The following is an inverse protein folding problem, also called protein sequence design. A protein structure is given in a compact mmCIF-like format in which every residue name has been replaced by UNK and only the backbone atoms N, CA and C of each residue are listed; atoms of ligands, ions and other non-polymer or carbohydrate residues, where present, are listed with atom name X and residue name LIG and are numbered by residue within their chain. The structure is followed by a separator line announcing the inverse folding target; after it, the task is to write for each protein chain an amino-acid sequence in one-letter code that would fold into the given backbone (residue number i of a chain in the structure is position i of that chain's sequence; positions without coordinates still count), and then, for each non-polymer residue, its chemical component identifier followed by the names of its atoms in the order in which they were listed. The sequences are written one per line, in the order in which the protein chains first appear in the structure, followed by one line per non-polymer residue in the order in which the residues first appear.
data_IF_630830920775
#
_entry.id   IF_630830920775
#
_cell.length_a   1.000
_cell.length_b   1.000
_cell.length_c   1.000
_cell.angle_alpha   90.00
_cell.angle_beta   90.00
_cell.angle_gamma   90.00
#
_symmetry.space_group_name_H-M   'P 1'
#
loop_
_entity.id
_entity.type
_entity.pdbx_description
1 polymer ?
#
# COMPACT_ATOMS: atom_id res chain seq x y z
N UNK A 1 -23.22 -57.39 -35.02
CA UNK A 1 -22.76 -56.76 -34.63
C UNK A 1 -21.57 -56.23 -35.11
N UNK A 2 -20.84 -55.30 -35.34
CA UNK A 2 -20.66 -54.57 -34.27
C UNK A 2 -19.86 -53.28 -35.14
N UNK A 3 -20.24 -52.00 -36.12
CA UNK A 3 -19.36 -50.79 -36.31
C UNK A 3 -17.92 -51.03 -35.70
N UNK A 4 -16.88 -51.06 -36.79
CA UNK A 4 -15.41 -51.02 -35.83
C UNK A 4 -15.63 -49.60 -36.19
N UNK A 5 -15.72 -48.46 -34.98
CA UNK A 5 -15.62 -47.47 -34.63
C UNK A 5 -14.35 -46.80 -35.19
N UNK A 6 -13.48 -46.33 -36.59
CA UNK A 6 -13.01 -45.44 -36.77
C UNK A 6 -12.49 -44.17 -35.86
N UNK A 7 -11.52 -44.61 -35.06
CA UNK A 7 -10.75 -43.30 -33.63
C UNK A 7 -9.30 -43.07 -34.51
N UNK A 8 -9.98 -41.36 -35.21
CA UNK A 8 -9.17 -40.31 -35.39
C UNK A 8 -8.62 -39.93 -34.19
N UNK A 9 -7.06 -41.08 -34.16
CA UNK A 9 -5.99 -41.04 -33.62
C UNK A 9 -5.99 -39.07 -33.73
N UNK A 10 -5.91 -38.44 -33.22
CA UNK A 10 -5.26 -36.82 -33.53
C UNK A 10 -3.92 -37.04 -33.73
N UNK A 11 -3.02 -36.48 -35.00
CA UNK A 11 -1.50 -36.85 -34.72
C UNK A 11 -1.00 -36.19 -33.63
N UNK A 12 -0.16 -36.57 -32.93
CA UNK A 12 0.37 -36.38 -31.75
C UNK A 12 1.19 -35.01 -32.11
N UNK A 13 1.96 -34.12 -33.23
CA UNK A 13 2.62 -33.39 -33.28
C UNK A 13 1.37 -31.82 -33.24
N UNK A 14 0.00 -32.70 -33.26
CA UNK A 14 -1.12 -31.34 -33.21
C UNK A 14 -1.47 -31.03 -32.07
N UNK A 15 -0.96 -32.07 -31.37
CA UNK A 15 -1.81 -32.08 -29.75
C UNK A 15 -0.51 -31.20 -28.84
N UNK A 16 1.07 -31.32 -29.40
CA UNK A 16 2.04 -30.31 -28.85
C UNK A 16 1.83 -29.26 -29.33
N UNK A 17 1.52 -28.78 -30.72
CA UNK A 17 1.64 -27.34 -31.47
C UNK A 17 0.68 -26.57 -30.84
N UNK A 18 -0.66 -26.97 -30.51
CA UNK A 18 -1.90 -26.13 -30.23
C UNK A 18 -1.47 -25.60 -28.35
N UNK A 19 -0.78 -26.05 -27.79
CA UNK A 19 -0.67 -25.50 -26.44
C UNK A 19 0.57 -24.41 -26.55
N UNK A 20 1.39 -24.77 -27.70
CA UNK A 20 2.54 -24.13 -28.05
C UNK A 20 2.02 -22.53 -28.36
N UNK A 21 1.33 -22.87 -29.53
CA UNK A 21 0.60 -21.61 -29.89
C UNK A 21 -0.37 -20.72 -29.44
N UNK A 22 -0.77 -21.67 -28.41
CA UNK A 22 -2.06 -20.80 -27.38
C UNK A 22 -0.76 -19.93 -26.13
N UNK A 23 0.28 -19.99 -25.62
CA UNK A 23 1.10 -19.56 -25.10
C UNK A 23 2.10 -18.72 -25.59
N UNK A 24 2.18 -18.86 -27.21
CA UNK A 24 3.21 -18.07 -27.74
C UNK A 24 1.93 -16.58 -28.14
N UNK A 25 0.79 -16.72 -28.21
CA UNK A 25 -0.41 -15.89 -28.20
C UNK A 25 -0.72 -15.26 -26.95
N UNK A 26 -0.83 -16.10 -26.11
CA UNK A 26 -1.09 -15.55 -24.72
C UNK A 26 0.47 -14.65 -24.10
N UNK A 27 1.34 -14.84 -24.65
CA UNK A 27 2.78 -14.59 -24.33
C UNK A 27 2.55 -13.12 -25.22
N UNK A 28 2.72 -13.32 -26.34
CA UNK A 28 2.66 -12.09 -27.44
C UNK A 28 1.31 -11.37 -26.74
N UNK A 29 0.55 -11.27 -27.16
CA UNK A 29 -1.26 -10.34 -26.46
C UNK A 29 -1.17 -9.62 -25.09
N UNK A 30 -0.51 -10.63 -24.03
CA UNK A 30 0.28 -9.92 -22.98
C UNK A 30 1.24 -9.65 -23.00
N UNK A 31 1.71 -8.72 -23.89
CA UNK A 31 3.08 -7.83 -24.04
C UNK A 31 2.50 -6.48 -25.00
N UNK A 32 1.35 -7.12 -25.59
CA UNK A 32 0.99 -5.74 -26.24
C UNK A 32 -0.33 -4.94 -25.64
N UNK A 33 -0.59 -5.60 -24.56
CA UNK A 33 -2.01 -4.94 -23.66
C UNK A 33 -1.21 -4.74 -22.41
N UNK A 34 -0.08 -5.39 -22.33
CA UNK A 34 0.65 -4.42 -21.14
C UNK A 34 1.00 -2.95 -21.23
N UNK A 35 0.09 -2.25 -20.37
CA UNK A 35 0.49 -1.06 -20.22
C UNK A 35 1.65 -0.90 -19.79
N UNK A 36 2.68 0.04 -20.52
CA UNK A 36 3.89 0.90 -20.64
C UNK A 36 4.18 0.88 -19.12
N UNK A 37 5.17 0.20 -18.36
CA UNK A 37 5.47 0.47 -16.95
C UNK A 37 6.04 1.89 -16.90
N UNK A 38 5.30 2.91 -17.08
CA UNK A 38 5.63 4.54 -16.34
C UNK A 38 6.37 4.59 -14.62
N UNK A 39 7.14 5.76 -13.95
CA UNK A 39 7.38 5.50 -13.42
C UNK A 39 6.56 5.96 -12.32
N UNK A 40 4.97 6.60 -12.83
CA UNK A 40 4.23 7.04 -12.00
C UNK A 40 3.32 5.64 -11.62
N UNK A 41 3.75 4.54 -12.34
CA UNK A 41 2.46 3.47 -12.32
C UNK A 41 3.71 2.65 -11.21
N UNK A 42 4.71 2.48 -11.32
CA UNK A 42 5.36 2.16 -9.99
C UNK A 42 5.74 2.68 -8.79
N UNK A 43 5.15 4.04 -8.58
CA UNK A 43 4.95 5.02 -7.61
C UNK A 43 3.18 4.70 -6.98
N UNK A 44 2.37 4.58 -8.04
CA UNK A 44 1.06 4.71 -7.60
C UNK A 44 0.64 3.67 -6.24
N UNK A 45 1.39 2.51 -5.73
CA UNK A 45 1.21 2.02 -4.62
C UNK A 45 1.24 3.14 -3.41
N UNK A 46 2.77 3.64 -3.44
CA UNK A 46 3.32 4.31 -2.80
C UNK A 46 2.37 6.10 -2.16
N UNK A 47 1.41 6.11 -2.96
CA UNK A 47 0.59 7.61 -3.06
C UNK A 47 -0.42 6.37 -2.45
N UNK A 48 -1.32 5.80 -2.40
CA UNK A 48 -2.16 5.10 -2.00
C UNK A 48 -2.11 5.04 -0.41
N UNK A 49 -0.44 4.23 0.04
CA UNK A 49 -0.28 4.27 1.41
C UNK A 49 -0.54 5.57 2.24
N UNK A 50 0.40 6.83 1.38
CA UNK A 50 0.45 7.61 1.99
C UNK A 50 -1.04 8.66 2.17
N UNK A 51 -2.14 8.35 0.94
CA UNK A 51 -3.34 8.36 1.64
C UNK A 51 -4.23 7.69 2.63
N UNK A 52 -3.57 6.75 2.45
CA UNK A 52 -4.09 5.77 3.92
C UNK A 52 -4.06 5.83 5.05
N UNK A 53 -2.28 6.71 5.14
CA UNK A 53 -2.07 7.09 6.28
C UNK A 53 -2.22 8.47 6.97
N UNK A 54 -2.81 9.23 5.86
CA UNK A 54 -3.14 10.61 6.40
C UNK A 54 -4.61 10.48 7.10
N UNK A 55 -5.28 9.68 6.07
CA UNK A 55 -6.80 9.12 6.58
C UNK A 55 -6.85 8.57 8.26
N UNK A 56 -5.97 7.83 8.00
CA UNK A 56 -5.46 6.84 9.56
C UNK A 56 -5.31 8.13 11.16
N UNK A 57 -4.20 8.91 10.40
CA UNK A 57 -3.78 10.47 11.12
C UNK A 57 -4.88 11.37 11.75
N UNK A 58 -5.88 11.61 10.78
CA UNK A 58 -6.94 11.91 11.03
C UNK A 58 -8.06 11.73 12.18
N UNK A 59 -8.11 9.94 12.03
CA UNK A 59 -8.73 8.91 13.07
C UNK A 59 -8.01 9.35 14.07
N UNK A 60 -6.90 9.39 14.62
CA UNK A 60 -6.08 8.94 15.25
C UNK A 60 -5.85 10.86 16.17
N UNK A 61 -6.30 11.93 15.66
CA UNK A 61 -6.55 12.90 15.90
C UNK A 61 -8.00 13.07 16.54
N UNK A 62 -8.79 12.73 15.59
CA UNK A 62 -10.25 12.97 16.56
C UNK A 62 -10.35 12.40 17.75
N UNK A 63 -9.99 10.57 17.82
CA UNK A 63 -10.13 10.22 18.74
C UNK A 63 -9.10 10.50 19.94
N UNK A 64 -8.33 11.03 19.61
CA UNK A 64 -6.49 11.45 21.02
C UNK A 64 -7.32 12.58 21.67
N UNK A 65 -7.84 13.41 21.54
CA UNK A 65 -8.55 14.85 21.81
C UNK A 65 -9.68 14.05 22.96
N UNK A 66 -10.53 13.09 22.37
CA UNK A 66 -11.28 12.38 22.93
C UNK A 66 -10.92 11.37 24.19
N UNK A 67 -9.58 10.61 23.67
CA UNK A 67 -8.86 9.97 25.06
C UNK A 67 -8.44 11.08 25.78
N UNK A 68 -8.12 11.76 25.67
CA UNK A 68 -7.54 13.20 26.72
C UNK A 68 -8.37 13.50 27.78
N UNK A 69 -9.97 13.97 26.95
CA UNK A 69 -10.85 13.67 28.20
C UNK A 69 -11.42 12.36 29.00
N UNK A 70 -10.67 11.28 29.08
CA UNK A 70 -10.85 10.50 29.91
C UNK A 70 -11.25 9.20 29.11
N UNK A 71 -11.80 9.06 28.20
CA UNK A 71 -12.60 8.23 27.36
C UNK A 71 -11.43 6.62 26.80
N UNK A 72 -11.95 5.85 27.46
CA UNK A 72 -10.97 4.90 27.36
C UNK A 72 -11.00 3.93 25.78
N UNK A 73 -12.52 3.81 25.33
CA UNK A 73 -12.37 3.26 23.76
C UNK A 73 -11.87 4.36 22.87
N UNK A 74 -11.49 5.68 22.98
CA UNK A 74 -10.99 6.85 22.08
C UNK A 74 -9.84 6.76 22.42
N UNK A 75 -9.18 6.37 23.71
CA UNK A 75 -7.84 6.04 23.62
C UNK A 75 -7.31 4.91 22.84
N UNK A 76 -7.91 3.95 23.05
CA UNK A 76 -7.54 2.34 21.90
C UNK A 76 -7.93 3.14 20.64
N UNK A 77 -9.03 3.30 20.42
CA UNK A 77 -8.87 3.53 18.59
C UNK A 77 -7.86 4.60 18.21
N UNK A 78 -7.69 5.35 18.83
CA UNK A 78 -6.46 6.38 18.57
C UNK A 78 -5.02 5.70 18.50
N UNK A 79 -4.66 5.13 19.30
CA UNK A 79 -3.65 4.02 19.33
C UNK A 79 -3.71 3.44 17.79
N UNK A 80 -4.64 2.94 17.63
CA UNK A 80 -5.03 1.87 16.37
C UNK A 80 -4.79 2.50 15.40
N UNK A 81 -5.53 3.51 15.49
CA UNK A 81 -5.28 4.67 14.39
C UNK A 81 -3.70 5.06 13.33
N UNK A 82 -3.00 5.26 14.66
CA UNK A 82 -1.73 5.72 14.59
C UNK A 82 -0.83 4.37 14.18
N UNK A 83 -1.32 3.37 14.61
CA UNK A 83 -0.89 1.76 14.16
C UNK A 83 -1.41 1.88 12.83
N UNK A 84 -2.04 1.77 12.57
CA UNK A 84 -2.48 2.07 11.28
C UNK A 84 -1.54 2.59 10.06
N UNK A 85 -1.51 3.99 10.67
CA UNK A 85 -0.77 5.28 9.84
C UNK A 85 0.39 4.56 9.43
N UNK A 86 1.26 3.94 10.58
CA UNK A 86 2.69 3.50 10.32
C UNK A 86 2.75 2.44 9.16
N UNK A 87 1.37 1.01 9.80
CA UNK A 87 1.89 0.18 9.11
C UNK A 87 1.49 0.41 7.73
N UNK A 88 0.62 1.25 7.36
CA UNK A 88 0.48 2.07 5.79
C UNK A 88 1.78 2.29 5.47
N UNK A 89 2.10 3.11 5.91
CA UNK A 89 3.85 3.67 6.07
C UNK A 89 4.89 2.37 5.52
N UNK A 90 5.11 1.74 6.63
CA UNK A 90 6.15 0.84 6.28
C UNK A 90 5.66 -0.95 5.38
N UNK A 91 4.46 -0.95 4.99
CA UNK A 91 4.10 -1.66 3.84
C UNK A 91 4.97 -1.27 2.37
N UNK A 92 4.95 0.06 2.22
CA UNK A 92 4.98 0.50 1.13
C UNK A 92 7.57 -0.02 1.29
N UNK A 93 7.94 -0.58 0.81
CA UNK A 93 9.53 -0.81 0.46
C UNK A 93 9.81 0.29 0.15
N UNK A 94 9.36 1.16 -0.78
CA UNK A 94 9.61 1.97 -2.23
C UNK A 94 10.14 3.19 -1.21
N UNK A 95 9.18 3.46 -0.26
CA UNK A 95 9.09 4.94 0.81
C UNK A 95 10.41 4.34 1.45
N UNK A 96 10.32 3.59 1.67
CA UNK A 96 12.03 3.33 2.61
C UNK A 96 13.00 3.72 2.12
N UNK A 97 13.41 3.08 0.70
CA UNK A 97 14.44 2.78 -0.22
C UNK A 97 14.65 4.53 -0.42
N UNK A 98 13.53 5.05 -1.15
CA UNK A 98 13.53 6.58 -1.80
C UNK A 98 13.69 7.97 -0.43
N UNK A 99 13.27 7.32 0.40
CA UNK A 99 13.02 8.45 1.62
C UNK A 99 13.46 7.93 2.87
N UNK A 100 14.06 7.32 3.30
CA UNK A 100 14.55 6.91 4.45
C UNK A 100 14.23 7.74 5.72
N UNK A 101 14.88 8.88 5.69
CA UNK A 101 14.97 9.84 6.97
C UNK A 101 14.05 10.61 7.11
N UNK A 102 13.36 10.95 5.88
CA UNK A 102 11.33 11.28 6.19
C UNK A 102 10.37 10.00 6.53
N UNK A 103 10.39 8.44 6.55
CA UNK A 103 10.26 7.52 6.57
C UNK A 103 10.38 7.57 8.57
N UNK A 104 11.68 7.49 8.26
CA UNK A 104 11.77 7.17 10.21
C UNK A 104 11.19 8.91 10.35
N UNK A 105 11.44 10.22 10.29
CA UNK A 105 11.10 11.05 11.20
C UNK A 105 9.33 10.97 11.07
N UNK A 106 8.76 10.56 10.06
CA UNK A 106 7.44 10.30 10.70
C UNK A 106 6.94 9.60 11.41
N UNK A 107 7.84 8.22 11.95
CA UNK A 107 7.44 7.39 12.45
C UNK A 107 7.87 7.43 13.48
N UNK A 108 8.55 8.34 13.86
CA UNK A 108 9.16 8.70 15.27
C UNK A 108 8.31 9.87 16.04
N UNK A 109 7.79 10.74 14.80
CA UNK A 109 6.19 11.49 15.25
C UNK A 109 5.14 10.73 15.91
N UNK A 110 4.84 9.29 15.09
CA UNK A 110 3.90 8.49 15.49
C UNK A 110 4.10 8.03 16.73
N UNK A 111 5.19 7.73 17.33
CA UNK A 111 5.55 7.74 18.83
C UNK A 111 5.76 8.64 19.66
N UNK A 112 6.07 9.79 19.02
CA UNK A 112 5.32 10.88 20.12
C UNK A 112 3.83 11.10 20.60
N UNK A 113 3.34 10.30 19.77
CA UNK A 113 1.70 10.33 19.46
C UNK A 113 1.26 9.48 20.51
N UNK A 114 1.88 8.01 20.21
CA UNK A 114 1.61 7.06 21.19
C UNK A 114 1.72 7.17 22.31
N UNK A 115 2.66 7.76 22.86
CA UNK A 115 3.09 8.34 23.95
C UNK A 115 2.68 9.27 24.28
N UNK A 116 2.13 10.16 23.95
CA UNK A 116 1.24 11.60 24.52
C UNK A 116 -0.32 10.84 24.47
N UNK A 117 -1.14 9.78 23.67
CA UNK A 117 -2.09 9.47 24.00
C UNK A 117 -2.21 8.42 25.57
N UNK A 118 -0.75 7.48 25.50
CA UNK A 118 -0.94 6.59 26.69
C UNK A 118 -0.79 7.38 27.80
N UNK A 119 0.05 8.37 27.80
CA UNK A 119 0.06 9.43 28.87
C UNK A 119 -1.29 9.93 29.30
N UNK A 120 -2.65 9.84 28.84
CA UNK A 120 -3.37 10.97 28.67
C UNK A 120 -3.46 12.81 28.54
N UNK A 121 -1.90 12.64 27.66
CA UNK A 121 -1.46 14.01 27.10
C UNK A 121 -2.39 14.35 25.61
N UNK A 122 -2.68 15.75 25.58
CA UNK A 122 -2.81 16.26 24.33
C UNK A 122 -2.32 16.16 23.45
N UNK A 123 -2.40 15.20 22.60
CA UNK A 123 -1.65 14.37 21.17
C UNK A 123 -1.67 15.61 20.54
N UNK A 124 -1.78 16.64 20.38
CA UNK A 124 -2.40 17.75 18.63
C UNK A 124 -0.93 18.00 18.44
N UNK A 125 -0.32 18.78 19.40
CA UNK A 125 1.56 18.89 18.67
C UNK A 125 2.01 17.82 18.01
N UNK A 126 2.41 16.34 18.52
CA UNK A 126 2.88 15.42 18.24
C UNK A 126 2.43 15.03 16.63
N UNK A 127 0.70 15.03 16.37
CA UNK A 127 0.08 14.37 15.68
C UNK A 127 0.27 15.95 14.37
N UNK A 128 0.43 17.00 14.69
CA UNK A 128 0.76 17.72 13.78
C UNK A 128 1.66 17.64 13.06
N UNK A 129 2.82 17.43 13.81
CA UNK A 129 4.26 16.95 13.46
C UNK A 129 4.33 16.04 12.59
N UNK A 130 3.25 14.89 13.11
CA UNK A 130 3.59 13.67 12.36
C UNK A 130 2.96 13.85 10.75
N UNK A 131 1.43 14.99 10.51
CA UNK A 131 1.06 15.12 9.17
C UNK A 131 1.86 15.90 8.35
N UNK A 132 3.05 17.15 9.22
CA UNK A 132 3.95 17.61 8.46
C UNK A 132 5.19 16.75 7.85
N UNK A 133 5.49 15.59 8.81
CA UNK A 133 6.04 14.81 7.76
C UNK A 133 5.67 13.76 7.29
N UNK A 134 3.87 13.25 7.08
CA UNK A 134 3.73 13.04 6.13
C UNK A 134 3.67 13.86 4.67
N UNK A 135 3.09 15.07 4.48
CA UNK A 135 3.10 16.02 3.72
C UNK A 135 4.71 16.17 2.68
N UNK A 136 5.47 16.14 3.59
CA UNK A 136 6.95 16.23 3.42
C UNK A 136 6.68 15.32 2.45
N UNK A 137 6.84 13.74 2.72
CA UNK A 137 6.54 12.67 2.10
C UNK A 137 5.85 12.08 0.67
N UNK A 138 5.00 12.91 1.25
CA UNK A 138 3.91 12.83 -0.61
C UNK A 138 4.22 13.76 -1.50
N UNK A 139 4.82 15.57 -0.98
CA UNK A 139 5.08 16.30 -2.02
C UNK A 139 6.30 15.88 -2.78
N UNK A 140 7.78 15.01 -1.86
CA UNK A 140 8.73 14.43 -2.61
C UNK A 140 8.31 12.93 -3.33
N UNK A 141 7.09 12.55 -2.91
CA UNK A 141 7.03 11.63 -3.94
C UNK A 141 5.96 12.24 -5.63
N UNK A 142 5.24 12.96 -5.30
CA UNK A 142 4.66 13.37 -6.22
C UNK A 142 5.22 14.08 -7.02
N UNK A 143 7.10 14.60 -6.49
CA UNK A 143 7.98 15.31 -7.44
C UNK A 143 8.48 13.91 -7.87
N UNK A 144 9.03 13.39 -7.30
CA UNK A 144 9.50 12.38 -8.15
C UNK A 144 8.41 11.52 -9.19
N UNK A 145 7.61 11.73 -9.15
CA UNK A 145 6.43 11.34 -10.24
C UNK A 145 5.98 12.06 -11.90
N UNK A 146 6.67 13.08 -11.25
CA UNK A 146 6.31 13.88 -12.37
C UNK A 146 8.13 13.98 -13.57
#
# INVERSE_FOLDING_TARGET
MLYARQRRTLPLWAALLLPLLTLLLGFTAGRLSAPKATLAAALAPASAHLLAASGALDIAGLEGTRAAQGNAESRAASLRAAQTARTAVLNDASLQQLYPDQTATFIARLDEVDRAVQARRDPATPLADARAALRTLTERLRAASR
#
